data_IF_199171716175
#
_entry.id   IF_199171716175
#
_cell.length_a   1.000
_cell.length_b   1.000
_cell.length_c   1.000
_cell.angle_alpha   90.00
_cell.angle_beta   90.00
_cell.angle_gamma   90.00
#
_symmetry.space_group_name_H-M   'P 1'
#
loop_
_entity.id
_entity.type
_entity.pdbx_description
1 polymer ?
#
# COMPACT_ATOMS: atom_id res chain seq x y z
N UNK A 1 18.45 20.17 3.88
CA UNK A 1 17.56 19.63 3.94
C UNK A 1 16.53 20.81 3.75
N UNK A 2 15.68 19.74 2.19
CA UNK A 2 14.72 20.48 1.47
C UNK A 2 13.18 19.69 1.72
N UNK A 3 12.40 20.71 1.64
CA UNK A 3 10.74 20.03 1.60
C UNK A 3 10.68 20.37 0.29
N UNK A 4 9.84 19.46 -0.43
CA UNK A 4 9.39 19.39 -2.15
C UNK A 4 7.89 19.08 -1.76
N UNK A 5 7.21 20.55 -2.63
CA UNK A 5 5.42 20.06 -2.13
C UNK A 5 5.39 19.11 -3.27
N UNK A 6 4.42 18.41 -3.49
CA UNK A 6 3.93 17.56 -4.76
C UNK A 6 2.47 18.62 -5.36
N UNK A 7 2.33 18.96 -6.40
CA UNK A 7 1.57 19.52 -7.13
C UNK A 7 1.29 18.58 -8.59
N UNK A 8 -0.22 18.34 -8.66
CA UNK A 8 -0.56 17.56 -8.16
C UNK A 8 0.07 16.57 -6.79
N UNK A 9 -1.03 16.49 -5.35
CA UNK A 9 -0.86 15.67 -4.93
C UNK A 9 -0.79 13.83 -5.14
N UNK A 10 -0.29 13.13 -4.90
CA UNK A 10 -0.18 11.70 -5.53
C UNK A 10 -0.39 10.73 -4.94
N UNK A 11 -1.37 9.83 -5.21
CA UNK A 11 -2.19 8.77 -4.85
C UNK A 11 -0.96 7.58 -4.24
N UNK A 12 -0.85 7.28 -3.00
CA UNK A 12 -0.08 6.57 -2.26
C UNK A 12 -0.49 5.46 -1.71
N UNK A 13 0.16 4.28 -1.30
CA UNK A 13 -0.60 3.51 -0.14
C UNK A 13 1.28 3.33 0.69
N UNK A 14 0.86 3.54 2.19
CA UNK A 14 1.40 3.29 3.13
C UNK A 14 1.76 2.52 3.72
N UNK A 15 2.74 1.45 3.95
CA UNK A 15 2.84 0.27 4.88
C UNK A 15 2.28 0.45 6.27
N UNK A 16 0.90 -0.49 6.79
CA UNK A 16 0.41 -0.35 7.99
C UNK A 16 -0.47 0.50 8.54
N UNK A 17 -0.82 1.75 6.92
CA UNK A 17 -1.65 3.08 7.71
C UNK A 17 -2.72 2.97 6.33
N UNK A 18 -2.42 2.40 5.29
CA UNK A 18 -3.53 2.62 4.22
C UNK A 18 -3.08 2.81 2.60
N UNK A 19 -4.31 3.96 2.19
CA UNK A 19 -4.40 4.60 1.03
C UNK A 19 -3.87 5.90 2.01
N UNK A 20 -3.67 7.27 0.77
CA UNK A 20 -3.28 8.21 1.17
C UNK A 20 -2.89 9.38 -0.26
N UNK A 21 -3.33 10.60 0.05
CA UNK A 21 -2.38 11.27 -1.10
C UNK A 21 -1.16 12.02 -0.22
N UNK A 22 -0.45 11.99 -1.21
CA UNK A 22 1.09 12.36 -0.56
C UNK A 22 1.47 13.86 -1.08
N UNK A 23 1.41 14.43 -0.17
CA UNK A 23 1.53 16.25 -0.32
C UNK A 23 2.92 16.86 -0.26
N UNK A 24 3.99 15.81 -0.29
CA UNK A 24 5.18 16.59 -0.29
C UNK A 24 6.85 15.58 0.13
N UNK A 25 7.70 15.41 -0.30
CA UNK A 25 8.51 14.76 0.29
C UNK A 25 9.90 15.79 0.85
N UNK A 26 10.49 14.88 1.58
CA UNK A 26 10.97 15.69 2.98
C UNK A 26 12.58 14.96 2.31
N UNK A 27 13.84 15.73 1.63
CA UNK A 27 14.95 15.01 1.82
C UNK A 27 16.16 15.74 3.24
N UNK A 28 16.69 14.93 3.59
CA UNK A 28 17.08 15.14 4.97
C UNK A 28 19.08 15.43 4.46
N UNK A 29 19.03 14.59 3.03
CA UNK A 29 20.10 13.84 3.00
C UNK A 29 20.98 12.77 2.39
N UNK A 30 22.21 12.21 2.07
CA UNK A 30 22.77 11.32 1.52
C UNK A 30 22.49 9.99 2.60
N UNK A 31 22.34 10.07 3.48
CA UNK A 31 22.28 9.16 4.84
C UNK A 31 20.81 9.02 5.48
N UNK A 32 19.83 9.47 4.89
CA UNK A 32 18.23 9.38 5.23
C UNK A 32 17.42 9.12 4.22
N UNK A 33 16.62 8.23 4.52
CA UNK A 33 15.20 7.73 3.43
C UNK A 33 14.76 9.15 3.18
N UNK A 34 14.48 9.46 2.05
CA UNK A 34 12.94 11.00 1.69
C UNK A 34 11.99 9.88 2.24
N UNK A 35 11.28 11.45 3.30
CA UNK A 35 10.64 11.41 3.99
C UNK A 35 9.26 11.55 3.17
N UNK A 36 8.27 10.94 3.28
CA UNK A 36 6.84 11.27 2.38
C UNK A 36 5.64 11.54 3.22
N UNK A 37 5.20 12.71 3.05
CA UNK A 37 4.00 13.55 3.83
C UNK A 37 3.05 13.33 3.11
N UNK A 38 1.97 12.26 3.81
CA UNK A 38 0.88 11.70 3.30
C UNK A 38 -0.59 11.98 4.19
N UNK A 39 -1.40 12.34 3.35
CA UNK A 39 -2.67 12.38 4.45
C UNK A 39 -3.06 11.44 3.90
N UNK A 40 -4.12 10.08 4.78
CA UNK A 40 -4.35 9.04 5.08
C UNK A 40 -5.51 8.95 4.89
N UNK A 41 -6.35 8.49 3.86
CA UNK A 41 -7.75 8.62 3.53
C UNK A 41 -8.36 7.82 4.65
N UNK A 42 -8.34 7.10 5.43
CA UNK A 42 -9.71 6.52 6.43
C UNK A 42 -9.28 7.24 7.81
N UNK A 43 -8.20 7.15 8.09
CA UNK A 43 -7.95 8.23 8.83
C UNK A 43 -7.81 9.42 9.08
N UNK A 44 -7.81 10.29 8.23
CA UNK A 44 -7.46 11.87 8.23
C UNK A 44 -6.38 12.17 8.73
N UNK A 45 -4.97 11.30 9.06
CA UNK A 45 -3.95 11.82 9.47
C UNK A 45 -2.67 11.99 8.75
N UNK A 46 -2.47 13.03 8.90
CA UNK A 46 -0.71 13.89 8.61
C UNK A 46 -0.27 12.58 8.71
N UNK A 47 0.41 11.81 7.87
CA UNK A 47 1.69 10.99 8.49
C UNK A 47 2.79 10.78 7.80
N UNK A 48 3.89 10.91 8.33
CA UNK A 48 5.56 10.68 7.51
C UNK A 48 6.23 9.67 7.64
N UNK A 49 5.79 9.22 6.03
CA UNK A 49 6.54 7.49 6.13
C UNK A 49 8.54 7.59 5.07
N UNK A 50 8.79 6.68 5.62
CA UNK A 50 10.63 6.89 4.67
C UNK A 50 9.99 6.05 3.21
N UNK A 51 10.69 6.27 2.90
CA UNK A 51 10.57 5.84 1.10
C UNK A 51 10.27 3.92 1.14
N UNK A 52 11.12 3.69 1.85
CA UNK A 52 10.52 1.92 2.06
C UNK A 52 9.50 1.37 2.29
N UNK A 53 8.45 2.38 2.90
CA UNK A 53 7.18 2.33 3.37
C UNK A 53 5.81 2.91 2.43
N UNK A 54 6.62 3.50 1.67
CA UNK A 54 5.35 3.90 1.02
C UNK A 54 5.41 2.77 -0.82
N UNK A 55 4.18 2.86 -1.31
CA UNK A 55 4.12 2.34 -2.55
C UNK A 55 2.82 3.24 -3.76
N UNK A 56 3.27 3.20 -4.33
CA UNK A 56 2.07 3.41 -5.54
C UNK A 56 0.83 2.78 -5.81
N UNK A 57 -0.24 3.42 -5.64
CA UNK A 57 -1.81 2.53 -5.87
C UNK A 57 -1.48 2.04 -6.99
N UNK A 58 -2.78 1.00 -6.91
CA UNK A 58 -3.16 0.23 -8.18
C UNK A 58 -3.73 1.41 -9.16
N UNK A 59 -3.14 1.24 -10.58
CA UNK A 59 -3.69 1.81 -11.04
C UNK A 59 -3.97 0.86 -12.84
N UNK A 60 -4.90 0.65 -13.42
CA UNK A 60 -5.58 0.01 -13.94
C UNK A 60 -5.34 0.13 -15.58
N UNK A 61 -5.32 1.11 -15.99
CA UNK A 61 -4.36 1.76 -17.16
C UNK A 61 -3.32 1.77 -17.03
N UNK A 62 -2.09 2.30 -16.59
CA UNK A 62 -1.04 1.47 -16.50
C UNK A 62 -0.57 0.24 -16.09
N UNK A 63 -1.51 -0.95 -16.35
CA UNK A 63 -0.99 -2.00 -15.78
C UNK A 63 -0.98 -2.54 -14.68
N UNK A 64 -0.32 -1.33 -13.24
CA UNK A 64 -0.36 -1.68 -12.14
C UNK A 64 -1.71 -2.40 -11.49
N UNK A 65 -1.53 -3.56 -11.27
CA UNK A 65 -2.32 -4.52 -11.08
C UNK A 65 -1.90 -4.90 -9.36
N UNK A 66 -3.05 -4.76 -8.58
CA UNK A 66 -2.74 -5.00 -7.17
C UNK A 66 -2.17 -6.19 -6.78
N UNK A 67 -0.82 -6.36 -6.25
CA UNK A 67 0.03 -7.43 -5.82
C UNK A 67 -0.80 -7.83 -4.50
N UNK A 68 -1.67 -9.15 -5.02
CA UNK A 68 -2.09 -9.61 -3.64
C UNK A 68 -1.38 -9.89 -2.30
N UNK A 69 -0.96 -9.10 -1.79
CA UNK A 69 -0.43 -9.49 -0.27
C UNK A 69 -0.37 -11.13 -0.24
N UNK A 70 0.50 -11.61 -0.23
CA UNK A 70 0.20 -13.01 0.56
C UNK A 70 -0.20 -13.45 1.68
N UNK A 71 -1.35 -13.97 1.53
CA UNK A 71 -1.87 -13.59 3.10
C UNK A 71 -0.91 -14.03 3.80
N UNK A 72 -0.68 -13.43 5.50
CA UNK A 72 0.19 -13.88 5.92
C UNK A 72 -0.24 -15.46 6.50
N UNK A 73 0.59 -16.27 6.40
CA UNK A 73 0.24 -17.48 6.46
C UNK A 73 0.11 -17.53 8.19
N UNK A 74 -1.34 -17.34 8.46
CA UNK A 74 -2.05 -17.76 9.74
C UNK A 74 -2.35 -19.05 9.79
N UNK A 75 -1.29 -19.98 10.40
CA UNK A 75 -1.47 -21.45 10.43
C UNK A 75 -3.28 -21.74 10.87
N UNK A 76 -4.10 -21.79 9.80
CA UNK A 76 -5.45 -22.83 10.38
C UNK A 76 -5.36 -24.00 10.88
N UNK A 77 -5.05 -23.56 12.33
CA UNK A 77 -5.15 -25.21 13.12
C UNK A 77 -6.35 -25.76 12.64
N UNK A 78 -6.52 -26.80 12.06
CA UNK A 78 -7.72 -27.92 11.56
C UNK A 78 -9.23 -27.61 12.03
N UNK A 79 -10.03 -27.93 11.28
CA UNK A 79 -11.26 -28.57 11.49
C UNK A 79 -12.12 -28.63 10.11
N UNK A 80 -12.13 -29.99 9.65
CA UNK A 80 -13.31 -31.12 8.82
C UNK A 80 -13.67 -30.24 7.51
N UNK A 81 -13.26 -31.34 6.59
CA UNK A 81 -14.73 -31.22 6.05
C UNK A 81 -15.24 -30.18 4.72
N UNK A 82 -15.12 -30.08 3.89
CA UNK A 82 -16.88 -29.85 3.03
C UNK A 82 -16.25 -30.07 1.27
N UNK A 83 -17.37 -30.80 0.87
CA UNK A 83 -17.51 -31.37 -0.85
C UNK A 83 -17.00 -31.33 -1.48
N UNK A 84 -16.06 -31.69 -2.83
CA UNK A 84 -16.06 -31.52 -4.00
C UNK A 84 -17.54 -31.58 -4.74
N UNK A 85 -17.50 -30.45 -5.90
CA UNK A 85 -18.80 -30.78 -6.53
C UNK A 85 -18.30 -31.28 -7.59
N UNK A 86 -18.74 -32.41 -7.98
CA UNK A 86 -18.93 -33.25 -8.96
C UNK A 86 -19.78 -32.15 -10.41
N UNK A 87 -18.41 -32.04 -11.27
CA UNK A 87 -19.22 -31.43 -12.63
C UNK A 87 -20.37 -32.32 -13.56
N UNK A 88 -21.15 -32.30 -14.19
CA UNK A 88 -21.95 -32.93 -14.65
C UNK A 88 -21.55 -33.00 -16.42
N UNK A 89 -20.73 -34.29 -16.79
CA UNK A 89 -20.46 -35.33 -17.80
C UNK A 89 -21.89 -34.67 -19.12
N UNK A 90 -21.02 -34.36 -20.27
CA UNK A 90 -21.96 -34.78 -21.39
C UNK A 90 -21.36 -36.28 -22.15
#
# INVERSE_FOLDING_TARGET
>A
MAFTQLDPPLPVFVVDRGNGLAHGVIDYGPEHNLIWVTAIDDSGEIWCAPNPMVRMQNNWTMGRKHRDRPAATGERRGGAGDVTPISPGL
#
